data_IF_115696070870
#
_entry.id   IF_115696070870
#
_cell.length_a   1.000
_cell.length_b   1.000
_cell.length_c   1.000
_cell.angle_alpha   90.00
_cell.angle_beta   90.00
_cell.angle_gamma   90.00
#
_symmetry.space_group_name_H-M   'P 1'
#
loop_
_entity.id
_entity.type
_entity.pdbx_description
1 polymer ?
#
# COMPACT_ATOMS: atom_id res chain seq x y z
N UNK A 1 -9.06 -49.59 -11.57
CA UNK A 1 -8.02 -49.25 -10.68
C UNK A 1 -7.89 -47.38 -10.34
N UNK A 2 -8.82 -47.12 -8.99
CA UNK A 2 -8.94 -45.84 -8.70
C UNK A 2 -7.63 -45.05 -8.73
N UNK A 3 -7.77 -44.06 -8.57
CA UNK A 3 -7.34 -42.74 -8.45
C UNK A 3 -5.52 -42.86 -7.45
N UNK A 4 -4.56 -41.95 -7.48
CA UNK A 4 -3.74 -41.34 -6.81
C UNK A 4 -3.38 -40.09 -7.36
N UNK A 5 -4.33 -39.01 -6.84
CA UNK A 5 -3.97 -37.69 -6.85
C UNK A 5 -3.78 -36.90 -5.61
N UNK A 6 -2.14 -36.23 -5.57
CA UNK A 6 -2.14 -36.04 -4.36
C UNK A 6 -3.02 -34.66 -4.03
N UNK A 7 -3.90 -34.48 -4.18
CA UNK A 7 -4.70 -33.57 -3.55
C UNK A 7 -5.21 -33.38 -1.77
N UNK A 8 -4.10 -33.24 -1.13
CA UNK A 8 -4.25 -33.06 0.17
C UNK A 8 -2.77 -32.29 0.77
N UNK A 9 -2.37 -30.97 0.04
CA UNK A 9 -2.01 -29.96 0.86
C UNK A 9 -2.62 -29.35 1.93
N UNK A 10 -2.85 -30.11 2.85
CA UNK A 10 -3.21 -29.37 4.36
C UNK A 10 -3.71 -27.81 4.30
N UNK A 11 -5.28 -27.33 4.36
CA UNK A 11 -5.57 -25.92 4.36
C UNK A 11 -5.04 -25.12 5.43
N UNK A 12 -3.79 -24.97 5.12
CA UNK A 12 -2.74 -23.77 6.21
C UNK A 12 -4.21 -22.62 6.58
N UNK A 13 -4.55 -23.23 7.94
CA UNK A 13 -5.84 -21.78 7.95
C UNK A 13 -4.92 -20.60 7.97
N UNK A 14 -5.31 -19.60 6.79
CA UNK A 14 -5.48 -18.21 5.87
C UNK A 14 -6.03 -17.49 7.33
N UNK A 15 -5.39 -16.60 7.93
CA UNK A 15 -6.49 -15.09 8.75
C UNK A 15 -6.14 -14.12 8.23
N UNK A 16 -7.38 -13.15 8.08
CA UNK A 16 -7.05 -11.84 7.62
C UNK A 16 -7.13 -10.87 8.62
N UNK A 17 -6.09 -9.52 9.01
CA UNK A 17 -6.45 -9.02 10.32
C UNK A 17 -6.50 -7.83 9.44
N UNK A 18 -7.97 -6.95 10.07
CA UNK A 18 -7.69 -5.73 9.37
C UNK A 18 -8.09 -4.45 10.60
N UNK A 19 -6.98 -3.47 10.61
CA UNK A 19 -6.67 -2.30 11.85
C UNK A 19 -7.62 -1.43 11.35
N UNK A 20 -8.52 -0.68 12.22
CA UNK A 20 -8.81 0.46 11.85
C UNK A 20 -8.56 1.60 12.67
N UNK A 21 -8.20 2.47 12.22
CA UNK A 21 -8.28 3.55 13.46
C UNK A 21 -8.40 5.11 12.74
N UNK A 22 -8.62 5.92 13.81
CA UNK A 22 -8.77 7.71 13.03
C UNK A 22 -7.09 8.36 12.76
N UNK A 23 -6.37 7.96 13.47
CA UNK A 23 -5.35 8.30 13.03
C UNK A 23 -4.09 7.00 12.55
N UNK A 24 -3.68 8.00 11.27
CA UNK A 24 -2.71 6.67 10.59
C UNK A 24 -1.68 6.39 11.26
N UNK A 25 -1.07 7.34 11.67
CA UNK A 25 0.31 6.65 12.61
C UNK A 25 0.12 5.82 13.40
N UNK A 26 -1.13 5.97 14.41
CA UNK A 26 -1.47 5.09 15.19
C UNK A 26 -1.99 3.38 14.33
N UNK A 27 -2.24 3.22 13.37
CA UNK A 27 -2.94 2.07 12.76
C UNK A 27 -1.61 1.68 12.19
N UNK A 28 -0.47 2.18 11.53
CA UNK A 28 0.67 1.67 11.20
C UNK A 28 1.59 1.27 12.30
N UNK A 29 1.14 1.71 12.93
CA UNK A 29 2.56 1.04 14.34
C UNK A 29 1.69 0.17 15.07
N UNK A 30 0.50 0.16 14.85
CA UNK A 30 -0.52 -1.26 15.62
C UNK A 30 -0.10 -2.38 14.57
N UNK A 31 -0.17 -2.17 12.96
CA UNK A 31 0.34 -3.15 12.42
C UNK A 31 1.32 -3.37 12.40
N UNK A 32 2.84 -2.97 12.01
CA UNK A 32 4.18 -3.03 12.68
C UNK A 32 4.41 -3.91 14.12
N UNK A 33 3.39 -3.38 15.33
CA UNK A 33 3.53 -4.27 16.39
C UNK A 33 2.75 -5.78 16.62
N UNK A 34 1.42 -6.01 15.61
CA UNK A 34 1.41 -7.49 15.36
C UNK A 34 2.01 -7.72 14.90
N UNK A 35 2.41 -7.29 13.50
CA UNK A 35 3.93 -8.13 12.45
C UNK A 35 5.04 -8.76 13.26
N UNK A 36 5.42 -7.86 13.96
CA UNK A 36 6.76 -8.22 15.20
C UNK A 36 6.14 -8.90 15.95
N UNK A 37 5.25 -8.85 16.95
CA UNK A 37 4.74 -10.22 17.59
C UNK A 37 4.58 -11.30 16.83
N UNK A 38 4.44 -11.27 15.55
CA UNK A 38 3.97 -12.86 15.05
C UNK A 38 5.24 -13.31 13.91
N UNK A 39 6.00 -12.55 13.94
CA UNK A 39 7.48 -13.10 12.88
C UNK A 39 8.53 -13.82 13.90
N UNK A 40 8.56 -13.99 15.04
CA UNK A 40 8.83 -15.16 15.46
C UNK A 40 7.90 -17.00 15.42
N UNK A 41 7.35 -16.65 14.77
CA UNK A 41 6.33 -18.16 14.21
C UNK A 41 6.63 -18.64 13.10
N UNK A 42 6.12 -19.90 12.84
CA UNK A 42 6.01 -20.75 11.17
C UNK A 42 5.29 -19.76 10.05
N UNK A 43 4.53 -18.56 10.95
CA UNK A 43 3.60 -18.38 10.14
C UNK A 43 4.41 -17.47 8.72
N UNK A 44 3.91 -16.98 7.44
CA UNK A 44 4.27 -16.06 6.40
C UNK A 44 3.76 -15.16 6.70
N UNK A 45 3.69 -14.02 6.47
CA UNK A 45 3.11 -12.45 6.86
C UNK A 45 3.45 -11.99 5.58
N UNK A 46 2.26 -11.30 5.04
CA UNK A 46 2.04 -10.06 3.94
C UNK A 46 1.35 -9.08 4.24
N UNK A 47 1.59 -7.86 4.28
CA UNK A 47 1.51 -6.71 4.35
C UNK A 47 2.01 -5.83 5.61
N UNK A 48 2.12 -5.03 6.09
CA UNK A 48 0.48 -4.67 6.15
C UNK A 48 0.25 -3.35 4.82
N UNK A 49 -0.73 -3.54 4.35
CA UNK A 49 -1.28 -2.95 2.97
C UNK A 49 -2.49 -2.08 3.17
N UNK A 50 -2.30 -0.88 2.87
CA UNK A 50 -2.98 0.19 3.15
C UNK A 50 -4.41 0.28 2.75
N UNK A 51 -5.39 -0.12 3.09
CA UNK A 51 -7.00 -0.21 2.62
C UNK A 51 -7.26 1.62 2.22
N UNK A 52 -8.04 2.00 1.59
CA UNK A 52 -8.85 2.79 0.81
C UNK A 52 -9.44 3.59 2.46
N UNK A 53 -9.02 4.95 2.59
CA UNK A 53 -9.72 5.71 4.15
C UNK A 53 -10.99 5.65 3.63
N UNK A 54 -11.62 6.04 4.42
CA UNK A 54 -13.38 5.63 5.14
C UNK A 54 -13.48 7.23 5.39
N UNK A 55 -14.09 7.90 4.35
CA UNK A 55 -14.65 9.18 5.03
C UNK A 55 -16.04 8.94 6.25
N UNK A 56 -15.92 9.20 7.16
CA UNK A 56 -17.09 8.63 8.85
C UNK A 56 -18.16 9.72 8.58
N UNK A 57 -19.23 9.70 8.77
CA UNK A 57 -20.37 10.60 8.50
C UNK A 57 -20.38 11.18 10.32
N UNK A 58 -19.93 12.63 9.96
CA UNK A 58 -19.84 13.22 11.15
C UNK A 58 -21.00 12.76 12.25
N UNK A 59 -20.09 12.52 13.56
CA UNK A 59 -21.24 12.29 14.77
C UNK A 59 -21.84 13.52 15.51
N UNK A 60 -21.19 14.71 15.41
CA UNK A 60 -21.78 15.94 15.88
C UNK A 60 -21.88 16.91 14.99
N UNK A 61 -22.42 18.20 15.51
CA UNK A 61 -23.04 19.58 14.65
C UNK A 61 -21.80 20.09 13.77
N UNK A 62 -20.80 19.37 14.40
CA UNK A 62 -18.88 19.82 13.81
C UNK A 62 -18.77 19.03 12.82
N UNK A 63 -18.77 19.92 11.29
CA UNK A 63 -18.49 19.29 10.24
C UNK A 63 -17.00 18.94 9.86
N UNK A 64 -16.44 18.48 11.05
CA UNK A 64 -15.03 17.76 10.66
C UNK A 64 -15.04 16.53 10.34
N UNK A 65 -14.64 16.76 8.91
CA UNK A 65 -14.71 15.52 8.39
C UNK A 65 -13.91 14.03 8.99
N UNK A 66 -14.16 13.23 9.47
CA UNK A 66 -13.43 12.13 9.88
C UNK A 66 -12.95 10.92 9.33
N UNK A 67 -11.98 11.00 9.27
CA UNK A 67 -11.44 9.39 8.25
C UNK A 67 -11.17 8.56 9.05
N UNK A 68 -11.61 7.54 8.55
CA UNK A 68 -10.64 6.39 9.36
C UNK A 68 -9.61 5.32 8.55
N UNK A 69 -8.46 5.43 8.48
CA UNK A 69 -7.15 4.49 8.07
C UNK A 69 -7.26 3.51 8.47
N UNK A 70 -7.18 2.47 7.19
CA UNK A 70 -7.54 1.10 7.22
C UNK A 70 -6.21 0.05 6.82
N UNK A 71 -5.77 -0.76 7.86
CA UNK A 71 -4.53 -1.48 6.94
C UNK A 71 -5.15 -3.34 7.16
N UNK A 72 -4.44 -4.34 6.16
CA UNK A 72 -4.78 -5.59 6.11
C UNK A 72 -3.35 -5.83 6.48
N UNK A 73 -3.26 -7.31 7.29
CA UNK A 73 -2.36 -7.82 7.28
C UNK A 73 -3.04 -9.89 6.81
N UNK A 74 -1.76 -10.21 6.00
CA UNK A 74 -2.77 -11.58 5.70
C UNK A 74 -1.48 -12.62 6.52
N UNK A 75 -1.95 -13.65 7.26
CA UNK A 75 -1.27 -14.51 8.09
C UNK A 75 -1.09 -16.22 7.34
N UNK A 76 -0.32 -16.45 6.88
CA UNK A 76 -0.52 -17.59 5.80
C UNK A 76 0.26 -19.02 6.47
N UNK A 77 -0.47 -20.08 6.60
CA UNK A 77 0.01 -21.15 7.32
C UNK A 77 -0.09 -20.59 8.81
N UNK A 78 -1.14 -20.39 9.58
CA UNK A 78 -1.62 -19.81 11.06
C UNK A 78 -1.34 -21.06 11.45
N UNK A 79 -1.03 -21.08 13.04
CA UNK A 79 -0.57 -21.94 13.59
C UNK A 79 -1.12 -21.31 15.06
N UNK A 80 -1.43 -22.34 16.10
CA UNK A 80 -1.66 -22.41 17.50
C UNK A 80 -0.61 -21.26 18.13
N UNK A 81 0.89 -21.43 18.23
CA UNK A 81 1.60 -20.81 18.74
C UNK A 81 1.02 -18.93 18.19
N UNK A 82 0.88 -19.33 16.62
CA UNK A 82 0.56 -17.42 16.11
C UNK A 82 -0.54 -16.95 16.43
N UNK A 83 -1.45 -17.85 16.71
CA UNK A 83 -2.89 -16.98 17.32
C UNK A 83 -2.40 -17.20 19.02
N UNK A 84 -1.95 -17.72 19.51
CA UNK A 84 -1.96 -16.90 21.04
C UNK A 84 -0.47 -16.01 20.77
N UNK A 85 0.42 -16.04 20.09
CA UNK A 85 1.42 -14.51 20.45
C UNK A 85 0.28 -13.21 20.02
N UNK A 86 -0.88 -13.85 18.51
CA UNK A 86 -1.70 -12.28 18.33
C UNK A 86 -2.59 -11.81 19.50
N UNK A 87 -2.82 -12.70 20.39
CA UNK A 87 -4.10 -12.88 21.37
C UNK A 87 -3.17 -12.17 22.44
N UNK A 88 -1.84 -12.04 22.51
CA UNK A 88 -1.50 -11.48 24.10
C UNK A 88 -0.70 -9.87 23.49
N UNK A 89 -0.99 -9.66 22.35
CA UNK A 89 -0.88 -8.14 22.18
C UNK A 89 -1.39 -7.43 22.61
N UNK A 90 -1.36 -6.18 23.01
CA UNK A 90 -2.02 -5.02 23.63
C UNK A 90 -2.26 -4.01 22.29
N UNK A 91 -3.76 -4.43 22.36
CA UNK A 91 -4.36 -3.30 21.30
C UNK A 91 -4.40 -1.72 21.24
N UNK A 92 -4.01 -0.76 20.96
CA UNK A 92 -3.50 0.79 21.51
C UNK A 92 -5.27 1.15 21.68
N UNK A 93 -5.20 2.41 22.61
CA UNK A 93 -6.61 2.81 22.28
C UNK A 93 -7.02 3.81 21.55
N UNK A 94 -8.25 3.48 20.64
CA UNK A 94 -8.75 4.22 19.35
C UNK A 94 -8.59 3.34 17.96
N UNK A 95 -7.41 1.96 18.20
CA UNK A 95 -7.78 0.96 17.55
C UNK A 95 -8.50 -0.04 17.19
N UNK A 96 -9.24 -0.29 16.17
CA UNK A 96 -10.16 -1.70 16.10
C UNK A 96 -9.63 -2.74 15.36
N UNK A 97 -9.56 -3.69 15.84
CA UNK A 97 -8.77 -5.37 15.17
C UNK A 97 -10.24 -5.72 14.87
N UNK A 98 -10.09 -6.63 13.35
CA UNK A 98 -11.14 -7.47 12.87
C UNK A 98 -10.57 -8.54 12.43
N UNK A 99 -10.66 -10.02 12.92
CA UNK A 99 -10.18 -10.71 12.18
C UNK A 99 -11.19 -11.24 11.03
N UNK A 100 -10.69 -11.35 9.44
CA UNK A 100 -11.67 -11.13 8.61
C UNK A 100 -11.12 -12.22 7.99
N UNK A 101 -12.50 -13.05 7.21
CA UNK A 101 -12.79 -14.78 6.60
C UNK A 101 -11.36 -14.59 5.43
N UNK A 102 -10.96 -15.72 5.23
CA UNK A 102 -10.03 -15.78 4.17
C UNK A 102 -10.59 -15.11 2.69
N UNK A 103 -11.87 -15.64 2.12
CA UNK A 103 -12.67 -15.75 1.17
C UNK A 103 -13.41 -14.08 1.31
N UNK A 104 -13.61 -13.10 2.11
CA UNK A 104 -14.33 -12.11 1.94
C UNK A 104 -13.24 -11.38 1.70
N UNK A 105 -13.82 -10.60 0.20
CA UNK A 105 -13.19 -9.49 -0.31
C UNK A 105 -12.68 -8.44 0.33
N UNK A 106 -11.40 -8.42 0.32
CA UNK A 106 -10.67 -7.45 1.17
C UNK A 106 -10.18 -5.74 0.45
N UNK A 107 -10.53 -5.70 -0.75
CA UNK A 107 -11.28 -4.99 -1.59
C UNK A 107 -12.11 -4.47 -1.59
N UNK A 108 -12.80 -2.83 -1.86
CA UNK A 108 -14.01 -2.48 -2.15
C UNK A 108 -14.58 -3.39 -3.18
N UNK A 109 -16.54 -3.78 -2.60
CA UNK A 109 -17.19 -4.06 -3.96
C UNK A 109 -16.44 -3.53 -5.09
N UNK A 110 -16.15 -4.05 -6.24
CA UNK A 110 -15.88 -3.43 -7.53
C UNK A 110 -17.50 -2.70 -8.03
N UNK A 111 -18.52 -2.75 -7.17
CA UNK A 111 -19.61 -1.53 -7.27
C UNK A 111 -19.60 0.03 -6.42
N UNK A 112 -18.60 -0.33 -5.67
CA UNK A 112 -18.44 0.71 -4.65
C UNK A 112 -17.46 1.78 -4.96
N UNK A 113 -16.52 1.43 -6.19
CA UNK A 113 -15.26 1.89 -7.14
C UNK A 113 -15.78 3.00 -7.80
N UNK A 114 -15.31 4.11 -8.01
CA UNK A 114 -15.14 5.23 -8.75
C UNK A 114 -15.15 5.14 -10.56
N UNK A 115 -16.05 5.42 -10.84
CA UNK A 115 -16.15 4.96 -12.27
C UNK A 115 -15.44 5.28 -13.74
N UNK A 116 -14.08 5.47 -13.46
CA UNK A 116 -12.58 5.90 -13.83
C UNK A 116 -11.45 5.24 -13.58
N UNK A 117 -11.90 3.75 -12.86
CA UNK A 117 -10.79 3.07 -12.33
C UNK A 117 -9.85 2.36 -13.97
N UNK A 118 -8.75 2.53 -14.46
CA UNK A 118 -8.49 1.64 -15.10
C UNK A 118 -7.36 1.17 -14.84
N UNK A 119 -6.40 -0.43 -15.41
CA UNK A 119 -5.37 -1.08 -14.98
C UNK A 119 -3.92 -0.64 -15.10
N UNK A 120 -3.59 0.86 -15.10
CA UNK A 120 -2.61 1.45 -14.75
C UNK A 120 -3.39 1.74 -13.57
N UNK A 121 -4.05 3.05 -12.88
CA UNK A 121 -4.54 3.19 -12.00
C UNK A 121 -4.46 2.02 -10.81
N UNK A 122 -5.41 1.05 -10.90
CA UNK A 122 -4.60 -0.31 -10.20
C UNK A 122 -3.28 -1.06 -10.07
N UNK A 123 -2.64 -1.01 -10.69
CA UNK A 123 -0.99 -1.39 -10.96
C UNK A 123 -0.57 -0.47 -10.33
N UNK A 124 -0.72 0.97 -9.90
CA UNK A 124 -0.19 1.86 -9.37
C UNK A 124 -0.37 1.61 -7.91
N UNK A 125 -1.98 1.62 -7.65
CA UNK A 125 -2.42 1.51 -6.47
C UNK A 125 -1.33 0.08 -5.47
N UNK A 126 -1.18 -1.34 -6.33
CA UNK A 126 -0.83 -2.26 -6.29
C UNK A 126 0.35 -1.90 -5.37
N UNK A 127 1.52 -1.28 -6.36
CA UNK A 127 2.90 -1.05 -6.15
C UNK A 127 3.02 -0.27 -4.96
N UNK A 128 1.87 0.41 -4.91
CA UNK A 128 2.23 1.81 -3.76
C UNK A 128 1.94 0.44 -2.35
N UNK A 129 0.87 -0.16 -2.11
CA UNK A 129 0.68 -1.25 -1.23
C UNK A 129 1.80 -2.20 -1.02
N UNK A 130 2.60 -2.65 -2.24
CA UNK A 130 3.57 -3.49 -2.22
C UNK A 130 4.34 -2.41 -1.39
N UNK A 131 4.67 -1.78 -1.58
CA UNK A 131 6.06 -0.91 -1.58
C UNK A 131 5.89 -0.10 0.45
N UNK A 132 4.98 0.40 0.42
CA UNK A 132 4.25 0.29 1.95
C UNK A 132 4.79 -1.32 2.95
N UNK A 133 4.31 -2.08 2.52
CA UNK A 133 4.08 -3.71 2.91
C UNK A 133 5.51 -3.96 3.13
N UNK A 134 6.55 -3.71 2.08
CA UNK A 134 8.24 -3.67 2.04
C UNK A 134 8.84 -2.73 3.28
N UNK A 135 8.96 -2.13 3.15
CA UNK A 135 9.28 -1.14 4.57
C UNK A 135 9.36 -1.53 5.83
N UNK A 136 8.16 -2.51 6.02
CA UNK A 136 7.59 -2.68 7.59
C UNK A 136 8.84 -3.96 7.44
N UNK A 137 8.77 -4.96 6.11
CA UNK A 137 9.65 -6.13 6.35
C UNK A 137 10.51 -5.75 5.51
N UNK A 138 11.91 -4.91 5.83
CA UNK A 138 12.73 -5.28 4.40
C UNK A 138 13.67 -5.75 4.91
N UNK A 139 13.92 -7.19 5.34
CA UNK A 139 14.70 -8.50 5.36
C UNK A 139 14.02 -9.53 4.86
N UNK A 140 12.81 -9.67 3.96
CA UNK A 140 12.17 -10.34 3.64
C UNK A 140 12.58 -10.33 2.03
N UNK A 141 12.60 -11.73 1.81
CA UNK A 141 13.04 -11.84 0.40
C UNK A 141 11.91 -11.39 -0.82
N UNK A 142 12.50 -10.76 -1.32
CA UNK A 142 12.00 -9.92 -2.29
C UNK A 142 11.08 -10.44 -3.27
N UNK A 143 11.42 -12.08 -4.18
CA UNK A 143 10.74 -12.66 -5.38
C UNK A 143 9.47 -13.70 -4.40
N UNK A 144 9.93 -13.84 -3.21
CA UNK A 144 9.07 -14.60 -1.82
C UNK A 144 7.56 -13.43 -2.00
N UNK A 145 7.86 -12.16 -1.41
CA UNK A 145 7.47 -11.14 -1.23
C UNK A 145 6.29 -10.87 -2.36
N UNK A 146 7.02 -10.63 -3.29
CA UNK A 146 6.30 -10.38 -4.69
C UNK A 146 5.23 -11.33 -4.86
N UNK A 147 5.14 -12.52 -5.04
CA UNK A 147 5.02 -14.27 -5.56
C UNK A 147 3.53 -13.84 -4.36
N UNK A 148 3.82 -14.01 -3.04
CA UNK A 148 2.46 -13.83 -1.96
C UNK A 148 1.96 -12.86 -2.07
N UNK A 149 2.45 -11.64 -2.45
CA UNK A 149 1.19 -10.53 -2.71
C UNK A 149 0.59 -10.36 -3.89
N UNK A 150 1.28 -10.76 -4.74
CA UNK A 150 0.20 -10.98 -6.04
C UNK A 150 -0.95 -12.28 -5.99
N UNK A 151 -0.36 -13.43 -5.38
CA UNK A 151 -1.18 -14.45 -5.68
C UNK A 151 -2.63 -14.21 -4.93
N UNK A 152 -2.65 -13.18 -4.05
CA UNK A 152 -3.99 -12.49 -2.99
C UNK A 152 -4.36 -11.57 -3.81
N UNK A 153 -4.58 -11.45 -5.49
CA UNK A 153 -4.50 -10.14 -5.57
C UNK A 153 -6.21 -10.85 -6.10
N UNK A 154 -7.42 -9.80 -6.76
CA UNK A 154 -8.17 -10.66 -7.41
C UNK A 154 -8.24 -10.38 -8.77
N UNK A 155 -6.81 -9.83 -9.59
CA UNK A 155 -7.02 -10.09 -10.81
C UNK A 155 -5.53 -10.73 -11.12
N UNK A 156 -5.29 -11.75 -12.07
CA UNK A 156 -3.86 -12.31 -12.05
C UNK A 156 -2.99 -11.52 -12.27
N UNK A 157 -1.53 -11.94 -11.92
CA UNK A 157 -0.15 -11.71 -11.66
C UNK A 157 0.00 -10.53 -12.62
N UNK A 158 -0.07 -11.01 -14.06
CA UNK A 158 -0.38 -10.34 -15.62
C UNK A 158 -1.05 -9.16 -16.04
N UNK A 159 -2.36 -9.05 -14.66
CA UNK A 159 -2.71 -7.86 -15.26
C UNK A 159 -1.94 -6.48 -14.18
N UNK A 160 -1.25 -7.07 -13.28
CA UNK A 160 -0.40 -6.23 -12.57
C UNK A 160 1.15 -6.03 -12.90
N UNK A 161 1.13 -6.74 -14.32
CA UNK A 161 2.50 -6.49 -14.69
C UNK A 161 3.23 -4.90 -14.70
N UNK A 162 2.34 -3.83 -14.60
CA UNK A 162 2.80 -2.59 -15.02
C UNK A 162 2.94 -2.29 -13.20
N UNK A 163 2.36 -2.76 -11.98
CA UNK A 163 2.75 -2.52 -10.55
C UNK A 163 4.41 -2.94 -10.70
N UNK A 164 4.57 -4.27 -10.93
CA UNK A 164 6.25 -5.04 -11.04
C UNK A 164 6.93 -4.74 -11.51
N UNK A 165 6.98 -3.87 -13.08
CA UNK A 165 7.65 -2.70 -13.73
C UNK A 165 7.91 -1.59 -12.43
N UNK A 166 6.66 -0.89 -11.86
CA UNK A 166 7.06 0.33 -10.51
C UNK A 166 7.77 0.01 -9.88
N UNK A 167 7.34 -1.03 -9.17
CA UNK A 167 8.38 -1.53 -7.66
C UNK A 167 9.67 -1.91 -8.04
N UNK A 168 10.11 -2.51 -8.81
CA UNK A 168 11.63 -2.69 -9.46
C UNK A 168 12.09 -1.70 -9.73
N UNK A 169 11.75 -0.87 -10.22
CA UNK A 169 12.24 0.47 -10.55
C UNK A 169 12.56 1.57 -9.77
N UNK A 170 11.37 1.07 -8.70
CA UNK A 170 11.17 2.43 -7.16
C UNK A 170 12.60 1.86 -6.47
N UNK A 171 12.43 0.26 -6.41
CA UNK A 171 13.72 -0.41 -5.26
C UNK A 171 15.28 -0.32 -6.15
N UNK A 172 15.17 -0.37 -6.84
CA UNK A 172 16.35 0.36 -7.90
C UNK A 172 16.91 1.37 -7.86
N UNK A 173 16.27 2.41 -8.26
CA UNK A 173 16.58 4.16 -7.78
C UNK A 173 16.39 4.41 -6.70
N UNK A 174 16.21 4.01 -5.82
CA UNK A 174 15.66 4.26 -4.16
C UNK A 174 16.33 5.20 -3.70
N UNK A 175 17.36 5.35 -3.63
CA UNK A 175 18.50 6.24 -3.09
C UNK A 175 18.22 7.38 -3.63
N UNK A 176 18.20 7.40 -5.21
CA UNK A 176 18.26 8.86 -5.84
C UNK A 176 16.68 9.20 -5.64
N UNK A 177 16.08 8.58 -5.62
CA UNK A 177 14.03 8.54 -5.56
C UNK A 177 13.82 9.60 -4.31
N UNK A 178 15.10 9.04 -3.39
CA UNK A 178 14.92 10.08 -1.75
C UNK A 178 15.68 11.03 -1.93
N UNK A 179 16.87 10.98 -2.29
CA UNK A 179 17.43 12.23 -2.46
C UNK A 179 16.66 13.58 -2.83
N UNK A 180 15.52 12.99 -4.20
CA UNK A 180 14.98 13.92 -4.70
C UNK A 180 13.72 14.69 -3.73
N UNK A 181 13.03 13.42 -3.32
CA UNK A 181 11.76 13.53 -2.49
C UNK A 181 12.55 14.53 -1.56
N UNK A 182 13.72 14.67 -0.51
CA UNK A 182 14.42 15.19 0.31
C UNK A 182 14.63 16.63 0.10
N UNK A 183 15.08 16.77 -0.93
CA UNK A 183 15.50 18.40 -1.53
C UNK A 183 14.33 18.84 -1.78
N UNK A 184 13.11 18.86 -2.09
CA UNK A 184 12.19 19.73 -1.91
C UNK A 184 10.64 19.26 -1.07
N UNK A 185 11.26 18.47 -0.18
CA UNK A 185 10.62 18.03 1.32
C UNK A 185 11.34 19.23 2.29
N UNK A 186 11.54 20.45 2.19
CA UNK A 186 12.64 20.98 3.07
C UNK A 186 12.32 21.21 4.88
N UNK A 187 11.34 21.56 4.23
CA UNK A 187 10.29 22.01 5.82
C UNK A 187 9.32 20.57 6.37
N UNK A 188 9.69 19.49 5.50
CA UNK A 188 9.31 18.56 6.45
C UNK A 188 10.09 17.46 6.75
N UNK A 189 10.35 17.04 8.19
CA UNK A 189 11.07 15.87 8.27
C UNK A 189 10.87 14.92 7.67
N UNK A 190 12.21 14.17 7.04
CA UNK A 190 11.71 13.14 6.08
C UNK A 190 10.78 11.98 6.69
N UNK A 191 11.61 11.67 7.83
CA UNK A 191 11.02 10.70 8.48
C UNK A 191 9.38 10.37 9.16
N UNK A 192 8.51 11.80 8.88
CA UNK A 192 7.29 12.42 9.16
C UNK A 192 7.00 12.24 8.79
N UNK A 193 7.34 12.05 7.34
CA UNK A 193 5.98 11.74 5.73
C UNK A 193 5.12 10.34 5.81
N UNK A 194 4.00 10.05 6.27
CA UNK A 194 3.40 9.08 5.84
C UNK A 194 3.64 8.10 4.63
N UNK A 195 3.67 6.62 5.80
CA UNK A 195 4.35 5.35 4.76
C UNK A 195 3.35 5.82 2.81
N UNK A 196 2.45 5.94 3.32
CA UNK A 196 1.78 5.86 2.27
C UNK A 196 1.99 6.95 1.13
N UNK A 197 1.77 7.80 1.86
CA UNK A 197 2.74 9.57 0.54
C UNK A 197 3.90 9.38 0.33
N UNK A 198 4.76 8.76 1.27
CA UNK A 198 6.14 8.32 0.67
C UNK A 198 6.41 7.25 -0.56
N UNK A 199 5.41 6.26 -0.40
CA UNK A 199 5.01 5.18 -1.76
C UNK A 199 5.11 6.08 -2.71
N UNK A 200 4.18 6.92 -2.50
CA UNK A 200 3.65 7.39 -4.08
C UNK A 200 4.33 8.25 -4.46
N UNK A 201 5.36 9.13 -3.57
CA UNK A 201 6.12 10.27 -4.60
C UNK A 201 7.39 9.26 -5.17
N UNK A 202 7.73 8.28 -4.17
CA UNK A 202 8.65 7.01 -5.05
C UNK A 202 8.31 6.71 -6.49
N UNK A 203 7.15 6.45 -6.17
CA UNK A 203 6.86 5.85 -7.67
C UNK A 203 6.28 7.17 -8.52
N UNK A 204 5.82 8.17 -8.22
CA UNK A 204 5.36 9.06 -8.71
C UNK A 204 6.87 10.08 -9.71
N UNK A 205 8.01 10.22 -8.90
CA UNK A 205 9.18 10.50 -9.13
C UNK A 205 9.53 9.38 -9.81
N UNK A 206 9.27 8.22 -10.01
CA UNK A 206 10.51 6.99 -10.69
C UNK A 206 9.54 7.19 -11.77
N UNK A 207 8.07 7.63 -12.72
CA UNK A 207 7.55 7.90 -13.56
C UNK A 207 8.02 8.43 -13.92
N UNK A 208 8.43 10.03 -13.47
CA UNK A 208 8.71 11.10 -13.95
C UNK A 208 10.25 11.20 -14.70
N UNK A 209 10.93 10.64 -13.91
CA UNK A 209 12.40 9.75 -14.28
C UNK A 209 12.25 9.46 -15.18
N UNK A 210 11.73 8.17 -15.32
CA UNK A 210 12.06 6.78 -16.51
C UNK A 210 11.33 6.67 -17.23
N UNK A 211 9.96 7.08 -16.98
CA UNK A 211 8.82 6.69 -17.76
C UNK A 211 8.52 8.13 -19.00
N UNK A 212 9.34 7.75 -19.89
CA UNK A 212 8.93 8.77 -20.86
C UNK A 212 7.69 8.51 -21.93
N UNK A 213 7.10 7.32 -21.71
CA UNK A 213 5.66 6.78 -22.67
C UNK A 213 4.55 7.38 -21.35
N UNK A 214 5.18 8.08 -20.50
CA UNK A 214 3.57 8.87 -19.81
C UNK A 214 4.01 10.12 -19.71
N UNK A 215 2.99 10.96 -19.90
CA UNK A 215 2.73 12.30 -19.74
C UNK A 215 3.15 12.75 -18.49
N UNK A 216 4.14 13.73 -17.79
CA UNK A 216 4.39 14.26 -16.50
C UNK A 216 2.87 14.62 -15.31
N UNK A 217 2.16 15.01 -16.02
CA UNK A 217 0.69 15.77 -15.13
C UNK A 217 0.13 14.31 -15.55
N UNK A 218 0.00 13.06 -15.65
CA UNK A 218 -0.70 12.24 -15.73
C UNK A 218 -0.13 11.39 -14.68
N UNK A 219 1.06 11.41 -14.56
CA UNK A 219 2.01 10.54 -13.06
C UNK A 219 1.36 11.97 -11.90
N UNK A 220 1.47 12.88 -11.83
CA UNK A 220 0.84 14.03 -10.98
C UNK A 220 -0.36 13.56 -10.11
N UNK A 221 -1.56 13.63 -11.56
CA UNK A 221 -2.62 13.52 -11.26
C UNK A 221 -2.77 12.31 -10.61
N UNK A 222 -2.54 10.89 -11.13
CA UNK A 222 -2.74 9.79 -10.09
C UNK A 222 -2.25 9.60 -8.72
N UNK A 223 -0.76 10.39 -8.57
CA UNK A 223 -0.39 10.41 -7.41
C UNK A 223 -1.34 11.34 -6.64
N UNK A 224 -1.88 12.69 -6.82
CA UNK A 224 -2.95 12.90 -5.86
C UNK A 224 -3.83 12.19 -6.09
N UNK A 225 -4.98 11.50 -6.67
CA UNK A 225 -5.97 11.24 -6.63
C UNK A 225 -5.63 9.38 -5.95
N UNK A 226 -4.45 8.80 -5.96
CA UNK A 226 -4.46 7.80 -4.62
C UNK A 226 -4.50 8.39 -3.37
N UNK A 227 -3.58 9.67 -3.56
CA UNK A 227 -3.00 10.20 -1.89
C UNK A 227 -4.53 10.41 -1.42
N UNK A 228 -5.60 11.32 -2.11
CA UNK A 228 -6.60 11.49 -1.72
C UNK A 228 -7.47 9.89 -1.05
N UNK A 229 -7.62 8.80 -1.68
CA UNK A 229 -8.28 7.99 -1.52
C UNK A 229 -7.78 7.36 -0.43
N UNK A 230 -6.39 7.45 -0.01
CA UNK A 230 -5.29 6.38 0.97
C UNK A 230 -5.06 7.03 2.30
N UNK A 231 -5.03 8.32 1.74
CA UNK A 231 -3.88 9.39 2.99
C UNK A 231 -4.98 10.34 3.54
N UNK A 232 -4.62 11.39 4.14
CA UNK A 232 -5.07 12.45 4.44
C UNK A 232 -5.69 13.46 3.74
N UNK A 233 -6.32 14.61 4.23
CA UNK A 233 -6.92 15.75 3.18
C UNK A 233 -5.15 16.82 3.11
N UNK A 234 -4.40 17.04 3.85
CA UNK A 234 -3.39 17.70 3.74
C UNK A 234 -2.66 16.58 2.51
N UNK A 235 -2.20 15.46 2.96
CA UNK A 235 -1.72 14.31 1.65
C UNK A 235 -1.47 14.93 0.54
N UNK A 236 -2.74 15.37 -0.28
CA UNK A 236 -3.19 15.30 -1.31
C UNK A 236 -2.08 16.82 -1.67
N UNK A 237 -2.07 17.84 -1.23
CA UNK A 237 -1.43 19.34 -1.26
C UNK A 237 -0.15 18.97 -1.16
N UNK A 238 0.12 18.21 -0.02
CA UNK A 238 2.11 18.01 0.35
C UNK A 238 2.23 17.15 -1.07
N UNK A 239 2.00 16.18 -1.68
CA UNK A 239 2.09 15.26 -3.02
C UNK A 239 2.37 16.04 -4.06
N UNK A 240 1.34 17.19 -4.13
CA UNK A 240 0.90 18.28 -5.51
C UNK A 240 2.17 18.60 -5.45
N UNK A 241 2.62 19.62 -4.72
CA UNK A 241 3.43 20.52 -4.04
C UNK A 241 5.15 19.81 -4.27
N UNK A 242 5.45 18.62 -3.96
CA UNK A 242 6.26 18.27 -4.47
C UNK A 242 6.98 17.51 -5.55
N UNK A 243 5.82 17.04 -6.18
CA UNK A 243 5.80 16.78 -7.57
C UNK A 243 6.02 18.06 -8.50
N UNK A 244 4.97 18.53 -8.60
CA UNK A 244 5.31 20.45 -9.37
C UNK A 244 6.28 20.87 -8.91
N UNK A 245 7.31 20.78 -8.11
CA UNK A 245 8.56 21.31 -8.01
C UNK A 245 9.48 20.50 -9.01
N UNK A 246 9.68 19.21 -8.80
CA UNK A 246 10.47 18.22 -9.57
C UNK A 246 9.93 18.42 -10.41
N UNK A 247 8.66 18.57 -11.25
CA UNK A 247 8.51 18.53 -12.93
C UNK A 247 8.80 20.01 -13.15
N UNK A 248 8.88 21.06 -12.55
CA UNK A 248 9.72 22.29 -13.11
C UNK A 248 11.15 21.79 -13.71
N UNK A 249 12.03 21.15 -13.01
CA UNK A 249 13.16 20.59 -12.59
C UNK A 249 13.57 19.81 -14.17
N UNK A 250 12.88 18.78 -14.30
CA UNK A 250 12.63 17.89 -15.22
C UNK A 250 12.72 18.13 -16.82
N UNK A 251 12.36 19.43 -16.80
CA UNK A 251 12.54 20.05 -18.52
C UNK A 251 11.80 19.43 -19.64
N UNK A 252 11.21 18.03 -19.10
CA UNK A 252 10.09 17.66 -19.98
C UNK A 252 9.06 18.72 -20.60
N UNK A 253 8.26 17.79 -21.39
CA UNK A 253 7.01 19.25 -21.67
C UNK A 253 5.73 18.48 -21.07
N UNK A 254 5.35 18.95 -19.88
CA UNK A 254 4.57 18.47 -19.18
C UNK A 254 3.09 17.70 -19.70
N UNK A 255 2.42 17.78 -20.67
CA UNK A 255 1.54 17.13 -21.19
C UNK A 255 1.81 16.17 -22.83
N UNK A 256 3.02 15.98 -22.82
CA UNK A 256 3.20 15.15 -23.84
C UNK A 256 4.30 13.70 -23.41
N UNK A 257 4.09 12.66 -23.98
CA UNK A 257 4.86 11.62 -24.19
C UNK A 257 5.83 11.49 -25.11
N UNK A 258 7.29 11.12 -24.97
CA UNK A 258 8.10 11.41 -25.63
C UNK A 258 9.11 9.93 -26.34
N UNK A 259 7.46 8.81 -26.01
CA UNK A 259 8.22 7.71 -26.13
C UNK A 259 6.90 7.02 -27.55
N UNK A 260 6.42 8.34 -28.60
CA UNK A 260 4.97 7.70 -28.75
C UNK A 260 5.69 7.73 -30.42
#
# INVERSE_FOLDING_TARGET
MENDSPISASARAKIRIRIKGVDYRMADQAAADIIASIAGTDARISGPFPLPSQVEEPRTALREEIRSHRRLIEIIGSSPKTVDAFRRHNIPAGIEIAIVAPDEPVLPDPAALPAKRNRRHDSRVAAMQFLCSWEVQRHADMVTGLFDFFSERPQPREYYAFAEELIQGVIRDLALIDEIIGKYAKNWAFGRIARVDLAILRIAIFELMRRTDIPPVVSINEAVDIAKEFSTEESKRFVNGILDSYKEELGRDPRKAEGG
#
